data_IF_898331819288
#
_entry.id   IF_898331819288
#
_cell.length_a   1.000
_cell.length_b   1.000
_cell.length_c   1.000
_cell.angle_alpha   90.00
_cell.angle_beta   90.00
_cell.angle_gamma   90.00
#
_symmetry.space_group_name_H-M   'P 1'
#
loop_
_entity.id
_entity.type
_entity.pdbx_description
1 polymer ?
#
# COMPACT_ATOMS: atom_id res chain seq x y z
N UNK A 1 13.03 -20.12 -19.66
CA UNK A 1 11.48 -19.16 -19.23
C UNK A 1 10.71 -18.86 -18.12
N UNK A 2 11.97 -19.34 -17.11
CA UNK A 2 11.40 -19.18 -15.70
C UNK A 2 11.93 -18.08 -14.94
N UNK A 3 13.18 -17.67 -15.28
CA UNK A 3 13.80 -16.55 -14.96
C UNK A 3 13.41 -15.08 -14.70
N UNK A 4 12.18 -15.08 -15.55
CA UNK A 4 11.16 -13.86 -15.25
C UNK A 4 10.38 -14.17 -14.48
N UNK A 5 9.67 -15.30 -14.20
CA UNK A 5 8.80 -15.26 -12.93
C UNK A 5 9.45 -14.87 -11.80
N UNK A 6 10.37 -15.86 -11.25
CA UNK A 6 11.40 -15.83 -10.42
C UNK A 6 11.61 -14.10 -9.53
N UNK A 7 12.02 -13.62 -10.69
CA UNK A 7 12.32 -12.01 -10.67
C UNK A 7 11.12 -11.21 -9.71
N UNK A 8 9.99 -11.43 -10.75
CA UNK A 8 9.13 -10.62 -9.87
C UNK A 8 8.51 -11.37 -8.67
N UNK A 9 8.63 -12.28 -8.43
CA UNK A 9 8.54 -12.88 -7.00
C UNK A 9 9.03 -12.21 -5.90
N UNK A 10 10.17 -12.24 -6.14
CA UNK A 10 11.91 -11.28 -5.25
C UNK A 10 11.16 -10.04 -5.46
N UNK A 11 10.58 -9.13 -6.59
CA UNK A 11 10.16 -7.80 -6.54
C UNK A 11 9.45 -7.48 -5.62
N UNK A 12 8.31 -8.46 -5.77
CA UNK A 12 7.12 -8.44 -4.95
C UNK A 12 6.77 -8.42 -3.80
N UNK A 13 7.93 -9.33 -3.32
CA UNK A 13 8.63 -9.97 -2.01
C UNK A 13 8.98 -8.31 -1.37
N UNK A 14 9.89 -8.17 -1.93
CA UNK A 14 10.22 -6.64 -1.25
C UNK A 14 10.04 -5.75 -1.18
N UNK A 15 8.96 -5.28 -2.50
CA UNK A 15 8.19 -4.23 -2.27
C UNK A 15 7.11 -3.99 -1.29
N UNK A 16 6.82 -6.02 -0.68
CA UNK A 16 5.31 -6.03 0.15
C UNK A 16 6.56 -5.55 1.59
N UNK A 17 7.28 -6.17 1.84
CA UNK A 17 8.34 -6.18 2.83
C UNK A 17 8.55 -4.77 3.98
N UNK A 18 9.17 -3.85 2.36
CA UNK A 18 9.40 -2.66 2.86
C UNK A 18 8.08 -1.82 3.11
N UNK A 19 7.24 -2.14 2.72
CA UNK A 19 5.82 -1.45 2.70
C UNK A 19 5.27 -1.62 4.17
N UNK A 20 5.10 -2.96 4.20
CA UNK A 20 4.53 -3.58 5.67
C UNK A 20 5.76 -2.80 6.77
N UNK A 21 6.99 -2.85 6.84
CA UNK A 21 7.41 -2.31 7.67
C UNK A 21 7.50 -1.03 7.92
N UNK A 22 7.08 -0.31 7.25
CA UNK A 22 6.73 1.35 7.27
C UNK A 22 5.82 1.57 7.98
N UNK A 23 4.68 0.89 7.67
CA UNK A 23 3.20 0.91 8.37
C UNK A 23 2.30 0.37 8.92
N UNK A 24 3.20 -1.15 9.50
CA UNK A 24 2.53 -1.83 10.30
C UNK A 24 1.29 -2.77 9.72
N UNK A 25 1.52 -2.92 8.30
CA UNK A 25 0.12 -3.07 7.64
C UNK A 25 0.54 -4.07 6.39
N UNK A 26 0.56 -5.75 7.08
CA UNK A 26 0.75 -6.47 6.11
C UNK A 26 -0.13 -6.72 5.16
N UNK A 27 -1.39 -6.93 5.20
CA UNK A 27 -2.73 -6.76 4.58
C UNK A 27 -2.51 -5.79 3.05
N UNK A 28 -2.51 -4.72 3.80
CA UNK A 28 -2.32 -3.76 3.00
C UNK A 28 -1.73 -3.31 1.74
N UNK A 29 -0.27 -3.99 2.66
CA UNK A 29 0.94 -3.98 1.65
C UNK A 29 0.65 -4.73 0.34
N UNK A 30 0.41 -5.81 0.79
CA UNK A 30 0.27 -7.17 -0.36
C UNK A 30 -0.51 -6.43 -1.46
N UNK A 31 -1.92 -6.12 -1.03
CA UNK A 31 -2.92 -5.68 -1.70
C UNK A 31 -2.21 -4.27 -2.79
N UNK A 32 -1.73 -3.76 -2.00
CA UNK A 32 -0.60 -2.74 -3.16
C UNK A 32 -0.12 -3.38 -4.22
N UNK A 33 0.85 -4.24 -3.71
CA UNK A 33 1.79 -5.04 -4.78
C UNK A 33 0.88 -5.78 -5.26
N UNK A 34 -0.24 -6.34 -5.37
CA UNK A 34 -1.10 -6.95 -6.22
C UNK A 34 -1.47 -5.96 -7.18
N UNK A 35 -2.16 -5.32 -6.61
CA UNK A 35 -2.97 -3.99 -7.51
C UNK A 35 -2.64 -2.83 -7.89
N UNK A 36 -1.45 -2.37 -7.83
CA UNK A 36 -0.45 -1.32 -8.55
C UNK A 36 0.72 -1.90 -9.13
N UNK A 37 1.15 -2.74 -8.96
CA UNK A 37 2.54 -3.51 -9.67
C UNK A 37 2.45 -3.94 -10.69
N UNK A 38 1.60 -5.42 -9.93
CA UNK A 38 1.27 -6.39 -10.91
C UNK A 38 -0.02 -6.55 -11.90
N UNK A 39 -1.13 -5.63 -11.27
CA UNK A 39 -2.46 -5.55 -11.97
C UNK A 39 -2.75 -7.05 -12.62
N UNK A 40 -2.26 -7.81 -11.75
CA UNK A 40 -2.46 -9.48 -12.22
C UNK A 40 -2.64 -10.20 -10.58
N UNK A 41 -3.51 -10.74 -10.45
CA UNK A 41 -4.04 -11.67 -8.98
C UNK A 41 -3.49 -13.25 -9.26
N UNK A 42 -2.42 -13.10 -9.34
CA UNK A 42 -1.73 -14.53 -9.33
C UNK A 42 -1.31 -14.97 -7.98
N UNK A 43 -1.99 -16.05 -7.48
CA UNK A 43 -2.15 -16.61 -6.01
C UNK A 43 -0.74 -17.10 -5.67
N UNK A 44 0.80 -17.28 -6.51
CA UNK A 44 1.95 -17.44 -5.79
C UNK A 44 2.43 -16.03 -5.66
N UNK A 45 2.57 -14.92 -6.38
CA UNK A 45 2.72 -13.64 -5.90
C UNK A 45 1.76 -13.18 -4.62
N UNK A 46 0.80 -13.17 -4.75
CA UNK A 46 0.18 -13.29 -3.55
C UNK A 46 0.66 -13.86 -2.42
N UNK A 47 0.52 -14.86 -2.42
CA UNK A 47 0.79 -15.81 -1.00
C UNK A 47 2.66 -15.54 -0.23
N UNK A 48 3.83 -15.71 -2.21
CA UNK A 48 4.90 -14.54 -1.29
C UNK A 48 5.15 -13.39 -0.80
N UNK A 49 4.37 -12.72 -1.30
CA UNK A 49 4.37 -11.17 -0.84
C UNK A 49 3.67 -11.28 0.72
N UNK A 50 2.57 -11.80 0.86
CA UNK A 50 2.16 -11.76 1.98
C UNK A 50 3.03 -12.51 3.56
N UNK A 51 3.55 -13.33 3.14
CA UNK A 51 4.44 -14.14 3.85
C UNK A 51 5.63 -13.13 4.01
N UNK A 52 6.19 -11.87 2.93
CA UNK A 52 7.14 -11.66 3.36
C UNK A 52 7.02 -10.51 4.35
N UNK A 53 5.47 -9.95 4.00
CA UNK A 53 5.08 -8.62 4.69
C UNK A 53 4.71 -8.68 6.20
N UNK A 54 4.33 -9.67 6.72
CA UNK A 54 4.17 -10.51 7.77
C UNK A 54 5.46 -10.85 8.21
N UNK A 55 6.45 -11.53 7.78
CA UNK A 55 7.76 -11.79 8.38
C UNK A 55 8.70 -10.40 8.42
N UNK A 56 8.83 -9.30 7.87
CA UNK A 56 9.37 -7.95 8.31
C UNK A 56 8.25 -7.36 8.96
N UNK A 57 7.20 -7.53 9.25
CA UNK A 57 6.02 -6.49 9.99
C UNK A 57 6.30 -6.96 11.69
N UNK A 58 6.83 -8.57 11.49
CA UNK A 58 7.17 -9.05 12.71
C UNK A 58 8.53 -8.71 13.35
N UNK A 59 9.57 -8.85 12.44
CA UNK A 59 10.59 -7.64 12.69
C UNK A 59 11.26 -7.02 13.07
N UNK A 60 10.19 -5.79 12.07
CA UNK A 60 9.48 -4.29 12.67
C UNK A 60 9.30 -4.02 14.02
N UNK A 61 8.53 -4.95 13.92
CA UNK A 61 7.52 -5.00 15.79
C UNK A 61 8.48 -5.18 16.54
N UNK A 62 9.11 -5.94 16.57
CA UNK A 62 10.04 -6.31 17.42
C UNK A 62 11.72 -5.79 18.05
N UNK A 63 12.29 -4.73 16.97
CA UNK A 63 12.93 -3.67 16.86
C UNK A 63 12.10 -2.35 17.36
N UNK A 64 11.18 -1.80 17.00
CA UNK A 64 10.66 -0.30 17.08
C UNK A 64 9.48 -0.93 18.38
N UNK A 65 8.75 -1.76 18.27
CA UNK A 65 7.88 -1.89 19.37
C UNK A 65 6.65 -2.37 18.63
N UNK A 66 5.57 -2.36 19.63
CA UNK A 66 4.06 -2.73 19.55
C UNK A 66 3.54 -1.33 19.26
N UNK A 67 3.77 -0.19 18.63
CA UNK A 67 3.07 0.62 18.79
C UNK A 67 2.14 1.01 17.23
N UNK A 68 1.07 1.27 17.07
CA UNK A 68 0.46 1.05 15.50
C UNK A 68 1.27 2.60 15.38
N UNK A 69 1.44 2.60 13.67
CA UNK A 69 1.69 4.14 13.71
C UNK A 69 0.57 4.81 13.18
N UNK A 70 -0.57 4.65 13.17
CA UNK A 70 -1.73 5.31 12.98
C UNK A 70 -3.06 4.64 14.05
N UNK A 71 -2.79 4.80 15.21
CA UNK A 71 -4.13 4.30 16.64
C UNK A 71 -4.76 5.32 16.45
N UNK A 72 -6.33 4.68 15.52
CA UNK A 72 -7.49 5.38 15.21
C UNK A 72 -8.55 5.05 16.61
N UNK A 73 -9.42 5.71 17.40
CA UNK A 73 -10.78 4.74 18.22
C UNK A 73 -12.13 4.95 16.67
N UNK A 74 -12.27 3.83 16.62
CA UNK A 74 -13.40 3.51 15.78
C UNK A 74 -14.23 4.12 15.98
N UNK A 75 -15.21 4.75 15.52
CA UNK A 75 -16.73 5.24 16.26
C UNK A 75 -17.41 5.13 14.97
N UNK A 76 -18.51 4.76 15.37
CA UNK A 76 -19.54 4.09 13.53
C UNK A 76 -20.01 5.36 13.71
N UNK A 77 -19.99 5.45 12.00
CA UNK A 77 -20.17 6.33 11.06
C UNK A 77 -21.74 6.72 11.14
N UNK A 78 -22.63 7.92 11.09
CA UNK A 78 -23.76 7.66 11.19
C UNK A 78 -23.63 7.83 9.60
N UNK A 79 -25.28 7.20 8.86
CA UNK A 79 -25.74 7.02 7.95
C UNK A 79 -25.83 8.34 6.94
N UNK A 80 -26.22 9.50 8.01
CA UNK A 80 -26.20 11.03 7.10
C UNK A 80 -24.61 11.38 6.44
N UNK A 81 -23.89 11.21 7.00
CA UNK A 81 -22.10 11.12 6.68
C UNK A 81 -21.97 10.63 5.20
N UNK A 82 -23.09 9.58 5.30
CA UNK A 82 -22.42 9.14 3.66
C UNK A 82 -22.14 9.96 2.73
N UNK A 83 -22.74 10.82 2.30
CA UNK A 83 -22.75 11.83 1.09
C UNK A 83 -21.96 12.74 0.83
N UNK A 84 -21.45 13.06 2.29
CA UNK A 84 -19.95 13.81 2.98
C UNK A 84 -19.02 13.31 2.06
N UNK A 85 -18.95 11.49 2.78
CA UNK A 85 -17.92 10.79 2.17
C UNK A 85 -17.72 11.04 0.51
N UNK A 86 -18.64 11.05 -0.02
CA UNK A 86 -18.58 10.48 -1.73
C UNK A 86 -18.06 12.39 -2.19
N UNK A 87 -18.62 13.49 -1.44
CA UNK A 87 -17.81 14.69 -1.92
C UNK A 87 -16.40 14.72 -1.34
N UNK A 88 -15.92 14.23 -0.29
CA UNK A 88 -14.65 14.43 -0.17
C UNK A 88 -13.60 13.67 -1.21
N UNK A 89 -14.12 12.15 -1.35
CA UNK A 89 -13.65 11.65 -2.57
C UNK A 89 -13.49 11.80 -3.30
N UNK A 90 -14.70 12.90 -4.03
CA UNK A 90 -14.30 13.40 -5.27
C UNK A 90 -13.65 14.55 -5.55
N UNK A 91 -13.39 15.27 -3.95
CA UNK A 91 -12.37 16.48 -3.83
C UNK A 91 -10.48 16.08 -4.16
N UNK A 92 -10.71 14.94 -3.18
CA UNK A 92 -9.38 14.09 -3.01
C UNK A 92 -8.73 13.45 -4.57
N UNK A 93 -9.67 13.37 -5.01
CA UNK A 93 -9.15 12.50 -6.33
C UNK A 93 -9.05 13.53 -7.25
N UNK A 94 -9.42 15.05 -7.53
CA UNK A 94 -9.41 16.10 -8.12
C UNK A 94 -7.30 16.48 -7.72
N UNK A 95 -7.66 16.97 -6.33
CA UNK A 95 -6.71 16.97 -5.77
C UNK A 95 -5.67 16.08 -6.10
N UNK A 96 -5.20 14.97 -5.89
CA UNK A 96 -4.61 13.85 -6.44
C UNK A 96 -4.17 13.53 -7.58
N UNK A 97 -5.04 13.99 -8.75
CA UNK A 97 -4.83 14.18 -10.05
C UNK A 97 -3.75 15.57 -10.37
N UNK A 98 -3.99 16.77 -9.47
CA UNK A 98 -3.77 17.84 -9.40
C UNK A 98 -1.33 17.78 -8.74
N UNK A 99 -2.05 17.17 -8.00
CA UNK A 99 -0.58 16.77 -7.55
C UNK A 99 0.10 15.53 -8.71
N UNK A 100 -0.10 15.10 -9.38
CA UNK A 100 0.57 13.91 -10.27
C UNK A 100 0.69 14.95 -11.24
N UNK A 101 0.21 15.98 -11.84
CA UNK A 101 0.41 16.92 -12.80
C UNK A 101 1.34 17.92 -12.47
N UNK A 102 1.51 18.32 -11.33
CA UNK A 102 2.47 19.10 -10.54
C UNK A 102 4.01 18.33 -10.45
N UNK A 103 3.95 17.41 -10.10
CA UNK A 103 5.09 16.08 -9.93
C UNK A 103 5.73 16.10 -11.53
N UNK A 104 5.00 15.79 -12.12
CA UNK A 104 5.26 15.49 -13.59
C UNK A 104 6.11 16.44 -14.23
N UNK A 105 5.69 18.12 -13.72
CA UNK A 105 5.94 19.05 -14.52
C UNK A 105 6.75 19.70 -13.86
N UNK A 106 7.25 19.63 -12.61
CA UNK A 106 8.48 20.19 -12.14
C UNK A 106 9.75 20.01 -12.11
N UNK A 107 10.26 18.29 -13.37
CA UNK A 107 10.92 18.39 -14.29
C UNK A 107 11.48 19.45 -15.30
N UNK A 108 10.58 19.85 -15.57
CA UNK A 108 10.46 20.89 -16.74
C UNK A 108 10.86 22.66 -16.00
N UNK A 109 10.22 22.86 -14.59
CA UNK A 109 10.48 23.40 -14.04
C UNK A 109 11.99 23.92 -13.40
N UNK A 110 12.51 22.99 -13.40
CA UNK A 110 14.53 23.14 -13.32
C UNK A 110 14.67 22.61 -14.22
#
# INVERSE_FOLDING_TARGET
KQIGFDRQVLISSGAAAGLSAAFNAPIASTLFVLEEIYHNFSTNIWIVSLTSAITSDMVATYVFGLKPVLYMKSTPLPLKYFLWVVLLGIVLGVLGRIYQMVILSMGKWY
#
